data_IF_368893939536
#
_entry.id   IF_368893939536
#
_cell.length_a   1.000
_cell.length_b   1.000
_cell.length_c   1.000
_cell.angle_alpha   90.00
_cell.angle_beta   90.00
_cell.angle_gamma   90.00
#
_symmetry.space_group_name_H-M   'P 1'
#
loop_
_entity.id
_entity.type
_entity.pdbx_description
1 polymer ?
#
# COMPACT_ATOMS: atom_id res chain seq x y z
N UNK A 1 5.26 5.75 -13.09
CA UNK A 1 4.10 5.54 -14.24
C UNK A 1 2.94 5.74 -13.33
N UNK A 2 1.68 6.12 -14.42
CA UNK A 2 0.40 6.04 -13.87
C UNK A 2 -0.17 4.64 -14.57
N UNK A 3 -0.71 4.00 -12.93
CA UNK A 3 -1.39 2.77 -13.51
C UNK A 3 -3.13 3.15 -13.11
N UNK A 4 -4.17 2.44 -14.08
CA UNK A 4 -5.43 2.79 -13.82
C UNK A 4 -6.24 1.74 -14.36
N UNK A 5 -7.75 1.64 -13.60
CA UNK A 5 -8.61 0.46 -13.83
C UNK A 5 -7.99 -0.62 -13.27
N UNK A 6 -8.60 -0.97 -12.11
CA UNK A 6 -8.21 -1.89 -11.58
C UNK A 6 -6.60 -2.52 -11.00
N UNK A 7 -6.06 -2.12 -10.25
CA UNK A 7 -4.35 -1.60 -10.45
C UNK A 7 -4.76 -2.37 -9.15
N UNK A 8 -3.93 -3.49 -9.37
CA UNK A 8 -3.24 -4.62 -7.22
C UNK A 8 -1.58 -4.00 -7.40
N UNK A 9 -1.65 -4.09 -6.20
CA UNK A 9 0.09 -3.52 -5.92
C UNK A 9 0.23 -4.93 -5.14
N UNK A 10 0.89 -6.05 -5.32
CA UNK A 10 1.52 -6.97 -4.11
C UNK A 10 2.86 -6.70 -3.86
N UNK A 11 3.18 -6.82 -1.99
CA UNK A 11 4.41 -6.30 -1.69
C UNK A 11 4.62 -7.85 -1.27
N UNK A 12 6.41 -7.73 -1.26
CA UNK A 12 7.17 -9.24 -0.47
C UNK A 12 6.73 -9.44 1.04
N UNK A 13 6.73 -8.20 1.27
CA UNK A 13 5.80 -8.02 3.23
C UNK A 13 4.74 -8.85 3.63
N UNK A 14 3.76 -9.37 2.36
CA UNK A 14 2.66 -10.46 2.19
C UNK A 14 1.38 -9.37 2.80
N UNK A 15 1.64 -8.22 1.74
CA UNK A 15 0.23 -6.87 1.29
C UNK A 15 -0.40 -6.89 -0.24
N UNK A 16 -1.38 -7.43 -0.42
CA UNK A 16 -2.17 -7.44 -1.72
C UNK A 16 -2.59 -5.95 -1.58
N UNK A 17 -3.03 -4.72 -2.12
CA UNK A 17 -3.27 -3.53 -2.32
C UNK A 17 -4.29 -3.50 -3.66
N UNK A 18 -5.53 -2.99 -3.43
CA UNK A 18 -6.13 -3.06 -4.97
C UNK A 18 -6.66 -1.92 -4.58
N UNK A 19 -7.03 -0.44 -5.82
CA UNK A 19 -7.29 0.62 -6.29
C UNK A 19 -7.68 0.89 -7.31
N UNK A 20 -8.54 1.95 -7.74
CA UNK A 20 -8.49 2.55 -9.21
C UNK A 20 -7.27 2.87 -9.97
N UNK A 21 -6.50 3.62 -9.25
CA UNK A 21 -4.85 4.01 -9.49
C UNK A 21 -3.66 4.11 -8.51
N UNK A 22 -2.88 4.32 -9.21
CA UNK A 22 -1.81 3.85 -8.37
C UNK A 22 -0.35 5.08 -9.35
N UNK A 23 0.00 5.88 -8.73
CA UNK A 23 1.45 6.80 -9.26
C UNK A 23 2.27 5.84 -8.60
N UNK A 24 3.59 6.06 -9.85
CA UNK A 24 4.49 5.04 -9.02
C UNK A 24 5.99 6.26 -9.82
N UNK A 25 6.78 6.20 -8.94
CA UNK A 25 8.59 6.31 -9.40
C UNK A 25 9.71 5.70 -9.30
N UNK A 26 9.93 5.20 -10.70
CA UNK A 26 10.96 4.12 -10.68
C UNK A 26 12.54 4.78 -9.94
N UNK A 27 12.51 5.94 -10.25
CA UNK A 27 13.89 6.74 -10.02
C UNK A 27 14.07 6.97 -8.45
N UNK A 28 12.54 7.59 -7.78
CA UNK A 28 12.46 7.62 -6.66
C UNK A 28 11.97 6.26 -5.94
N UNK A 29 11.77 5.03 -6.35
CA UNK A 29 11.22 4.09 -5.44
C UNK A 29 10.01 4.23 -4.79
N UNK A 30 8.70 4.84 -5.37
CA UNK A 30 7.51 5.00 -5.25
C UNK A 30 6.56 4.66 -5.35
N UNK A 31 5.61 4.26 -4.38
CA UNK A 31 3.99 4.30 -4.93
C UNK A 31 2.96 5.09 -4.29
N UNK A 32 2.47 5.63 -4.47
CA UNK A 32 1.50 6.18 -4.10
C UNK A 32 -0.18 6.19 -5.08
N UNK A 33 -1.09 6.60 -3.88
CA UNK A 33 -2.82 6.27 -4.40
C UNK A 33 -3.42 7.45 -3.76
N UNK A 34 -4.46 7.66 -4.97
CA UNK A 34 -4.72 9.17 -4.39
C UNK A 34 -6.97 8.94 -4.27
N UNK A 35 -6.65 7.42 -4.51
CA UNK A 35 -8.21 6.86 -4.33
C UNK A 35 -8.24 6.15 -2.96
N UNK A 36 -9.13 5.47 -2.35
CA UNK A 36 -9.40 4.47 -1.31
C UNK A 36 -8.85 3.37 -1.34
N UNK A 37 -8.49 2.60 -1.14
CA UNK A 37 -7.44 1.33 -0.90
C UNK A 37 -8.37 0.39 -0.08
N UNK A 38 -8.41 -0.95 -0.82
CA UNK A 38 -8.50 -2.24 0.22
C UNK A 38 -7.63 -2.78 0.01
N UNK A 39 -6.97 -3.95 1.23
CA UNK A 39 -5.76 -4.00 1.46
C UNK A 39 -5.82 -5.28 2.37
N UNK A 40 -5.41 -6.38 1.72
CA UNK A 40 -5.13 -7.56 2.67
C UNK A 40 -3.99 -7.86 3.22
N UNK A 41 -3.34 -8.30 4.25
CA UNK A 41 -2.21 -8.12 4.47
C UNK A 41 -2.25 -9.14 6.18
N UNK A 42 -1.01 -9.48 6.74
CA UNK A 42 -0.84 -9.96 7.50
C UNK A 42 -1.59 -9.93 8.83
N UNK A 43 -2.55 -8.95 8.93
CA UNK A 43 -2.76 -8.38 10.10
C UNK A 43 -4.55 -8.88 9.83
N UNK A 44 -4.80 -9.06 8.75
CA UNK A 44 -6.31 -9.24 8.10
C UNK A 44 -6.40 -8.25 7.02
N UNK A 45 -7.60 -7.79 6.54
CA UNK A 45 -8.70 -6.81 5.85
C UNK A 45 -8.28 -5.45 6.19
N UNK A 46 -7.72 -4.65 6.02
CA UNK A 46 -7.75 -2.99 5.59
C UNK A 46 -8.85 -1.86 4.86
N UNK A 47 -9.19 -1.15 5.26
CA UNK A 47 -9.73 -0.44 4.01
C UNK A 47 -8.85 1.24 4.55
N UNK A 48 -8.64 1.93 3.32
CA UNK A 48 -7.80 3.38 3.83
C UNK A 48 -7.86 4.39 2.73
N UNK A 49 -8.45 5.78 2.69
CA UNK A 49 -8.70 6.63 1.99
C UNK A 49 -7.09 6.84 0.82
N UNK A 50 -6.28 6.53 1.24
CA UNK A 50 -4.68 6.60 0.57
C UNK A 50 -3.71 5.61 1.01
N UNK A 51 -2.78 5.13 0.41
CA UNK A 51 -1.97 4.16 0.23
C UNK A 51 -0.29 5.43 0.13
N UNK A 52 0.77 4.94 0.82
CA UNK A 52 1.92 5.56 0.47
C UNK A 52 2.95 4.59 0.27
N UNK A 53 3.90 4.15 -0.29
CA UNK A 53 5.12 3.28 -0.35
C UNK A 53 6.36 4.49 -0.57
N UNK A 54 7.62 4.07 0.11
CA UNK A 54 8.45 4.98 0.07
C UNK A 54 9.64 4.32 0.87
N UNK A 55 10.97 4.59 0.81
CA UNK A 55 12.23 4.09 1.42
C UNK A 55 12.02 4.47 2.86
N UNK A 56 12.54 4.00 3.58
CA UNK A 56 12.23 4.08 4.82
C UNK A 56 13.85 5.18 5.09
N UNK A 57 13.20 6.60 5.99
CA UNK A 57 14.39 7.29 6.24
C UNK A 57 15.52 6.77 7.21
N UNK A 58 16.90 6.35 6.51
CA UNK A 58 18.01 6.08 7.96
C UNK A 58 17.78 4.82 7.66
N UNK A 59 17.42 3.94 6.82
CA UNK A 59 17.23 2.59 6.30
C UNK A 59 17.70 2.26 4.98
N UNK A 60 18.90 2.05 4.94
CA UNK A 60 19.03 1.55 3.26
C UNK A 60 18.42 1.10 2.68
N UNK A 61 17.32 -0.72 3.50
CA UNK A 61 17.26 -1.48 2.52
C UNK A 61 15.45 -1.43 2.85
N UNK A 62 15.70 -0.79 3.74
CA UNK A 62 13.69 -0.95 4.71
C UNK A 62 12.67 -0.16 3.33
N UNK A 63 11.79 -0.51 3.21
CA UNK A 63 10.40 0.39 2.79
C UNK A 63 9.54 0.49 3.23
N UNK A 64 9.10 1.28 3.35
CA UNK A 64 7.98 1.63 4.19
C UNK A 64 6.39 1.87 3.50
N UNK A 65 5.24 1.00 4.71
CA UNK A 65 3.97 1.34 3.54
C UNK A 65 3.50 1.44 4.30
N UNK A 66 2.50 2.75 4.15
CA UNK A 66 1.72 3.27 5.12
C UNK A 66 0.26 3.47 4.34
N UNK A 67 -0.92 3.63 5.31
CA UNK A 67 -2.25 3.40 4.81
C UNK A 67 -2.70 4.76 5.84
N UNK A 68 -3.55 5.56 5.27
CA UNK A 68 -3.80 6.70 6.07
C UNK A 68 -5.06 7.47 5.41
N UNK A 69 -5.67 8.54 5.76
CA UNK A 69 -6.79 9.00 5.53
C UNK A 69 -8.30 8.61 5.99
N UNK A 70 -8.18 8.00 7.07
CA UNK A 70 -8.98 7.18 7.99
C UNK A 70 -8.90 5.79 7.56
N UNK A 71 -8.38 4.38 8.58
CA UNK A 71 -8.19 3.14 8.09
C UNK A 71 -8.87 2.78 9.22
N UNK A 72 -9.95 1.81 8.43
CA UNK A 72 -10.22 0.51 9.33
C UNK A 72 -9.87 -0.93 8.90
N UNK A 73 -9.22 -1.31 10.32
CA UNK A 73 -8.58 -2.86 10.15
C UNK A 73 -9.76 -4.05 10.92
N UNK A 74 -9.83 -4.83 9.95
CA UNK A 74 -10.56 -6.14 10.14
C UNK A 74 -9.19 -7.29 10.77
N UNK A 75 -9.39 -6.56 11.80
CA UNK A 75 -8.19 -8.01 12.68
C UNK A 75 -8.38 -9.34 12.15
N UNK A 76 -7.54 -10.29 11.52
CA UNK A 76 -7.60 -11.67 10.81
C UNK A 76 -6.72 -12.35 11.82
N UNK A 77 -6.20 -12.99 13.17
CA UNK A 77 -5.27 -13.31 12.84
C UNK A 77 -5.19 -14.96 12.60
N UNK A 78 -3.67 -15.34 12.66
CA UNK A 78 -3.72 -16.28 12.34
C UNK A 78 -3.07 -17.09 13.41
N UNK A 79 -3.39 -18.31 13.38
CA UNK A 79 -3.03 -19.15 14.55
C UNK A 79 -1.20 -19.55 14.60
#
# INVERSE_FOLDING_TARGET
>A
AILQGGTVLQSSTGYTVETDRIVTSYAQATAETDSEVRATGPAGTLTAGRMSLARRPGDDAGYLLVFKDGVELIYEPQP
#
